data_IF_929251043245
#
_entry.id   IF_929251043245
#
_cell.length_a   1.000
_cell.length_b   1.000
_cell.length_c   1.000
_cell.angle_alpha   90.00
_cell.angle_beta   90.00
_cell.angle_gamma   90.00
#
_symmetry.space_group_name_H-M   'P 1'
#
loop_
_entity.id
_entity.type
_entity.pdbx_description
1 polymer ?
#
# COMPACT_ATOMS: atom_id res chain seq x y z
N UNK A 1 16.73 -47.21 -26.82
CA UNK A 1 18.01 -46.44 -25.95
C UNK A 1 17.93 -45.04 -26.85
N UNK A 2 17.26 -44.24 -28.04
CA UNK A 2 16.94 -42.99 -28.11
C UNK A 2 15.93 -42.14 -28.15
N UNK A 3 14.57 -42.91 -27.35
CA UNK A 3 13.28 -42.69 -26.82
C UNK A 3 13.63 -42.08 -25.15
N UNK A 4 14.60 -42.32 -24.70
CA UNK A 4 14.40 -42.43 -22.50
C UNK A 4 15.07 -40.45 -23.19
N UNK A 5 16.30 -40.25 -23.64
CA UNK A 5 16.41 -38.88 -23.72
C UNK A 5 15.81 -37.56 -24.39
N UNK A 6 14.75 -38.24 -25.63
CA UNK A 6 14.03 -37.44 -25.92
C UNK A 6 12.54 -36.71 -24.86
N UNK A 7 12.50 -37.52 -24.45
CA UNK A 7 11.15 -37.70 -22.71
C UNK A 7 11.93 -36.75 -22.11
N UNK A 8 13.22 -36.95 -21.36
CA UNK A 8 13.82 -36.49 -20.65
C UNK A 8 13.89 -34.99 -20.88
N UNK A 9 14.41 -34.53 -21.98
CA UNK A 9 14.00 -33.26 -22.60
C UNK A 9 13.77 -32.44 -22.99
N UNK A 10 11.79 -32.77 -22.80
CA UNK A 10 10.93 -32.49 -23.38
C UNK A 10 10.48 -32.12 -21.97
N UNK A 11 10.59 -32.66 -20.58
CA UNK A 11 10.20 -33.12 -19.00
C UNK A 11 10.75 -31.20 -18.90
N UNK A 12 12.22 -30.88 -19.09
CA UNK A 12 12.96 -30.56 -18.45
C UNK A 12 12.42 -29.17 -19.17
N UNK A 13 12.33 -29.09 -20.40
CA UNK A 13 11.65 -27.65 -21.65
C UNK A 13 10.57 -27.21 -20.63
N UNK A 14 9.62 -28.17 -20.45
CA UNK A 14 8.50 -27.77 -19.83
C UNK A 14 8.74 -27.43 -18.25
N UNK A 15 9.20 -27.83 -17.49
CA UNK A 15 9.47 -27.22 -16.11
C UNK A 15 10.16 -26.02 -16.72
N UNK A 16 11.30 -25.77 -17.37
CA UNK A 16 12.37 -24.58 -17.34
C UNK A 16 10.70 -23.41 -17.82
N UNK A 17 9.69 -23.28 -18.58
CA UNK A 17 8.45 -23.06 -19.02
C UNK A 17 7.95 -22.23 -17.86
N UNK A 18 7.89 -23.46 -17.39
CA UNK A 18 6.52 -22.62 -16.31
C UNK A 18 7.23 -22.63 -14.96
N UNK A 19 8.51 -22.64 -15.01
CA UNK A 19 9.11 -21.45 -13.81
C UNK A 19 9.40 -19.65 -14.21
N UNK A 20 9.84 -19.74 -15.33
CA UNK A 20 10.06 -18.76 -16.13
C UNK A 20 8.73 -18.26 -16.39
N UNK A 21 7.46 -18.68 -16.56
CA UNK A 21 6.31 -18.27 -16.94
C UNK A 21 5.70 -17.34 -15.40
N UNK A 22 6.05 -18.57 -14.05
CA UNK A 22 5.91 -18.13 -13.03
C UNK A 22 6.74 -16.45 -12.13
N UNK A 23 7.71 -17.10 -12.42
CA UNK A 23 8.90 -15.33 -12.33
C UNK A 23 8.42 -14.59 -12.92
N UNK A 24 8.00 -14.64 -13.95
CA UNK A 24 7.53 -13.03 -15.07
C UNK A 24 6.21 -12.85 -14.19
N UNK A 25 5.25 -13.69 -14.35
CA UNK A 25 4.24 -13.76 -12.88
C UNK A 25 4.26 -12.80 -11.99
N UNK A 26 5.00 -13.36 -11.09
CA UNK A 26 5.57 -12.43 -10.20
C UNK A 26 5.93 -11.46 -9.53
N UNK A 27 6.81 -10.84 -11.23
CA UNK A 27 7.53 -9.75 -11.66
C UNK A 27 6.10 -8.09 -12.19
N UNK A 28 5.17 -9.52 -13.20
CA UNK A 28 4.24 -8.14 -13.60
C UNK A 28 2.96 -8.11 -12.75
N UNK A 29 2.70 -9.17 -12.11
CA UNK A 29 1.11 -9.50 -11.14
C UNK A 29 0.87 -8.12 -10.56
N UNK A 30 -0.55 -7.46 -10.85
CA UNK A 30 -1.10 -5.97 -9.54
C UNK A 30 -0.49 -6.62 -8.57
N UNK A 31 -0.12 -5.43 -7.56
CA UNK A 31 -0.41 -6.02 -6.32
C UNK A 31 -1.65 -5.24 -5.40
N UNK A 32 -2.23 -6.10 -4.51
CA UNK A 32 -3.51 -5.55 -3.73
C UNK A 32 -3.16 -4.53 -2.93
N UNK A 33 -3.50 -3.37 -2.60
CA UNK A 33 -3.28 -2.86 -1.96
C UNK A 33 -4.10 -2.07 -0.88
N UNK A 34 -4.45 -2.47 0.18
CA UNK A 34 -6.18 -1.78 1.11
C UNK A 34 -5.70 -0.30 1.68
N UNK A 35 -6.04 0.19 1.97
CA UNK A 35 -5.84 1.70 2.38
C UNK A 35 -6.95 1.52 3.62
N UNK A 36 -6.09 1.64 5.33
CA UNK A 36 -6.83 1.78 6.29
C UNK A 36 -6.23 2.97 6.93
N UNK A 37 -6.98 3.84 7.35
CA UNK A 37 -7.11 5.28 8.09
C UNK A 37 -7.50 4.82 9.68
N UNK A 38 -7.11 5.10 10.85
CA UNK A 38 -7.53 5.01 12.34
C UNK A 38 -7.17 6.73 12.68
N UNK A 39 -8.37 6.83 13.29
CA UNK A 39 -8.30 8.03 14.72
C UNK A 39 -7.80 7.27 15.83
N UNK A 40 -6.99 7.84 16.39
CA UNK A 40 -6.70 6.93 17.80
C UNK A 40 -6.37 7.97 18.71
N UNK A 41 -7.11 8.34 19.84
CA UNK A 41 -7.70 8.81 20.65
C UNK A 41 -7.32 10.91 20.01
N UNK A 42 -8.43 10.82 18.91
CA UNK A 42 -8.69 12.34 18.31
C UNK A 42 -9.84 12.00 17.68
N UNK A 43 -10.79 13.30 17.41
CA UNK A 43 -12.06 13.03 17.02
C UNK A 43 -12.26 13.36 16.10
N UNK A 44 -12.14 12.46 14.68
CA UNK A 44 -12.09 12.32 13.88
C UNK A 44 -12.66 11.08 12.55
N UNK A 45 -13.68 11.93 11.88
CA UNK A 45 -14.14 10.10 10.96
C UNK A 45 -13.29 10.65 10.15
N UNK A 46 -12.70 9.45 9.44
CA UNK A 46 -12.02 9.26 8.29
C UNK A 46 -12.44 8.37 6.76
N UNK A 47 -12.83 9.35 6.04
CA UNK A 47 -12.97 7.98 4.74
C UNK A 47 -11.72 8.32 3.59
N UNK A 48 -11.39 6.59 3.08
CA UNK A 48 -10.41 6.39 2.62
C UNK A 48 -11.25 6.41 1.23
N UNK A 49 -10.50 6.82 0.02
CA UNK A 49 -11.31 6.90 -1.06
C UNK A 49 -9.88 6.89 -2.30
N UNK A 50 -9.77 5.29 -2.68
CA UNK A 50 -10.87 4.16 -2.60
C UNK A 50 -10.06 3.39 -1.33
N UNK A 51 -10.86 2.66 -0.36
CA UNK A 51 -10.79 1.76 0.21
C UNK A 51 -9.31 0.41 -0.14
N UNK A 52 -9.18 0.32 -1.34
CA UNK A 52 -8.69 -0.80 -2.17
C UNK A 52 -8.04 -0.54 -3.44
N UNK A 53 -7.07 -0.59 -3.88
CA UNK A 53 -6.58 -0.61 -5.08
C UNK A 53 -5.42 -1.53 -5.67
N UNK A 54 -5.68 -2.03 -6.98
CA UNK A 54 -5.01 -3.09 -7.54
C UNK A 54 -3.78 -2.32 -8.59
N UNK A 55 -2.29 -2.13 -7.58
CA UNK A 55 -1.46 -1.68 -8.41
C UNK A 55 -0.64 -2.12 -8.81
N UNK A 56 -0.33 -1.20 -10.67
CA UNK A 56 0.66 -2.30 -11.10
C UNK A 56 2.29 -1.88 -10.67
N UNK A 57 2.71 -2.78 -11.07
CA UNK A 57 4.47 -2.22 -10.32
C UNK A 57 4.61 -1.31 -11.37
N UNK A 58 6.00 -0.09 -10.53
CA UNK A 58 5.90 0.86 -10.89
C UNK A 58 4.81 2.25 -11.58
N UNK A 59 3.31 2.16 -11.21
CA UNK A 59 2.64 2.73 -11.44
C UNK A 59 2.53 3.74 -9.93
N UNK A 60 1.99 4.74 -10.25
CA UNK A 60 1.99 6.15 -9.23
C UNK A 60 0.68 5.93 -8.46
N UNK A 61 0.47 5.99 -7.51
CA UNK A 61 -1.12 5.70 -7.28
C UNK A 61 -1.55 6.69 -6.37
N UNK A 62 -2.73 7.86 -6.22
CA UNK A 62 -2.82 8.40 -5.99
C UNK A 62 -4.46 7.82 -4.88
N UNK A 63 -3.92 8.10 -3.24
CA UNK A 63 -5.41 8.31 -2.61
C UNK A 63 -5.92 9.32 -1.85
N UNK A 64 -7.24 9.14 -1.50
CA UNK A 64 -7.50 10.77 -0.50
C UNK A 64 -8.36 10.20 0.26
N UNK A 65 -7.66 10.93 1.44
CA UNK A 65 -8.02 10.83 2.87
C UNK A 65 -9.16 11.40 2.80
N UNK A 66 -10.49 11.53 2.98
CA UNK A 66 -11.69 12.42 3.29
C UNK A 66 -11.74 12.54 5.43
N UNK A 67 -11.12 13.90 6.33
CA UNK A 67 -10.69 13.76 7.26
C UNK A 67 -11.72 14.68 7.61
N UNK A 68 -13.08 14.61 8.48
CA UNK A 68 -13.88 15.44 9.16
C UNK A 68 -13.37 15.45 10.67
N UNK A 69 -12.97 16.98 11.47
CA UNK A 69 -12.79 16.60 12.43
C UNK A 69 -14.06 17.47 13.25
N UNK A 70 -14.47 16.25 14.41
CA UNK A 70 -15.77 16.21 14.82
C UNK A 70 -15.95 16.99 16.30
N UNK A 71 -14.71 17.32 16.45
CA UNK A 71 -14.41 18.81 17.77
C UNK A 71 -14.89 20.10 17.19
N UNK A 72 -15.61 20.83 17.94
CA UNK A 72 -15.80 22.13 17.82
C UNK A 72 -14.77 23.07 17.53
N UNK A 73 -13.86 23.03 17.77
CA UNK A 73 -12.86 23.15 18.27
C UNK A 73 -11.52 22.76 16.68
N UNK A 74 -10.29 23.69 16.76
CA UNK A 74 -9.50 22.80 15.75
C UNK A 74 -8.34 22.27 16.28
N UNK A 75 -7.92 20.81 15.70
CA UNK A 75 -7.32 19.62 16.39
C UNK A 75 -6.15 19.12 15.97
N UNK A 76 -4.97 19.58 16.76
CA UNK A 76 -3.82 19.00 15.99
C UNK A 76 -3.50 17.50 16.41
N UNK A 77 -3.11 16.94 15.15
CA UNK A 77 -2.52 15.39 14.94
C UNK A 77 -1.38 15.13 14.81
N UNK A 78 -0.88 13.92 14.86
CA UNK A 78 0.54 13.49 14.49
C UNK A 78 -0.15 12.07 13.33
N UNK A 79 -0.12 12.24 12.10
CA UNK A 79 -0.44 11.23 10.91
C UNK A 79 0.82 10.27 10.96
N UNK A 80 0.94 9.26 11.14
CA UNK A 80 2.00 8.18 10.67
C UNK A 80 1.33 7.25 10.18
N UNK A 81 2.78 7.53 8.53
CA UNK A 81 2.16 5.71 8.27
C UNK A 81 3.34 4.90 8.31
N UNK A 82 2.02 3.63 8.48
CA UNK A 82 3.04 1.65 7.89
C UNK A 82 2.30 1.24 7.03
N UNK A 83 3.48 0.78 6.53
CA UNK A 83 3.10 -0.48 5.32
C UNK A 83 3.45 -1.96 5.96
N UNK A 84 2.25 -2.95 6.03
CA UNK A 84 1.81 -4.30 6.11
C UNK A 84 2.19 -4.89 4.90
N UNK A 85 2.46 -6.35 5.54
CA UNK A 85 3.64 -6.78 6.33
C UNK A 85 4.38 -6.70 6.39
N UNK A 86 5.15 -6.20 7.61
CA UNK A 86 6.15 -5.44 8.15
C UNK A 86 7.74 -5.83 7.48
N UNK A 87 7.62 -7.16 7.06
CA UNK A 87 8.47 -7.57 6.55
C UNK A 87 8.65 -7.14 4.74
N UNK A 88 7.81 -6.87 4.64
CA UNK A 88 7.73 -5.96 2.98
C UNK A 88 7.50 -4.83 2.51
N UNK A 89 7.56 -4.11 3.69
CA UNK A 89 7.53 -2.37 3.74
C UNK A 89 8.49 -1.44 2.65
N UNK A 90 9.40 -2.17 2.29
CA UNK A 90 10.40 -1.39 1.28
C UNK A 90 9.75 -2.00 -0.35
N UNK A 91 8.66 -2.70 -0.13
CA UNK A 91 8.05 -2.98 -1.11
C UNK A 91 7.12 -1.80 -1.53
N UNK A 92 6.80 -0.71 -0.70
CA UNK A 92 5.89 0.37 -0.95
C UNK A 92 6.82 1.93 -1.17
N UNK A 93 6.77 2.48 -1.90
CA UNK A 93 7.32 4.13 -1.53
C UNK A 93 6.07 4.93 -1.63
N UNK A 94 6.28 5.47 -0.42
CA UNK A 94 5.30 7.01 -0.45
C UNK A 94 5.93 7.92 -0.68
N UNK A 95 5.95 9.02 -1.66
CA UNK A 95 6.11 10.40 -1.86
C UNK A 95 5.64 11.58 -1.79
N UNK A 96 4.71 11.34 -0.86
CA UNK A 96 3.66 12.60 -0.35
C UNK A 96 2.60 11.80 0.18
N UNK A 97 2.55 12.86 1.55
CA UNK A 97 1.27 12.74 2.25
C UNK A 97 1.07 13.60 2.96
N UNK A 98 0.06 14.53 2.39
CA UNK A 98 -0.56 15.58 2.87
C UNK A 98 -0.94 15.58 4.38
N UNK A 99 -1.38 14.67 5.25
CA UNK A 99 -1.57 14.36 5.92
C UNK A 99 -0.73 13.87 7.21
N UNK A 100 0.54 13.40 6.92
CA UNK A 100 1.57 13.27 7.51
C UNK A 100 2.43 14.00 8.44
N UNK A 101 3.05 13.56 9.40
CA UNK A 101 3.53 14.35 10.68
C UNK A 101 2.12 14.82 11.19
N UNK A 102 2.68 16.60 12.02
CA UNK A 102 1.79 16.95 12.40
C UNK A 102 1.05 18.11 11.66
N UNK A 103 -0.59 18.14 11.86
CA UNK A 103 -1.32 18.71 11.10
C UNK A 103 -2.62 19.16 12.31
N UNK A 104 -3.22 20.42 11.77
CA UNK A 104 -3.97 21.31 12.48
C UNK A 104 -5.63 20.65 11.74
N UNK A 105 -6.91 20.60 11.86
CA UNK A 105 -7.85 19.84 11.51
C UNK A 105 -8.51 20.82 11.61
N UNK A 106 -9.30 21.68 10.76
CA UNK A 106 -10.57 22.82 11.05
C UNK A 106 -11.46 22.03 11.39
N UNK A 107 -12.19 22.79 12.53
CA UNK A 107 -13.68 22.16 12.86
C UNK A 107 -15.28 22.83 11.37
N UNK A 108 -14.79 23.20 10.35
CA UNK A 108 -15.62 23.56 9.27
C UNK A 108 -16.05 22.41 8.44
N UNK A 109 -15.71 21.65 8.39
CA UNK A 109 -16.06 20.34 7.69
C UNK A 109 -15.08 19.42 7.21
N UNK A 110 -15.28 18.43 6.17
CA UNK A 110 -14.29 17.82 6.03
C UNK A 110 -13.85 18.62 4.58
N UNK A 111 -12.09 17.92 5.32
CA UNK A 111 -11.03 18.15 4.24
C UNK A 111 -9.96 16.93 3.59
N UNK A 112 -9.80 17.14 2.30
CA UNK A 112 -9.37 16.27 1.64
C UNK A 112 -8.40 16.05 1.25
N UNK A 113 -7.05 14.71 1.74
CA UNK A 113 -5.27 14.81 1.91
C UNK A 113 -5.01 13.98 0.79
N UNK A 114 -4.36 13.85 -0.01
CA UNK A 114 -3.78 13.42 -0.72
C UNK A 114 -2.22 12.19 -0.18
N UNK A 115 -2.29 11.18 -0.66
CA UNK A 115 -1.02 10.34 -0.50
C UNK A 115 -0.90 9.82 -1.49
N UNK A 116 0.26 9.76 -2.08
CA UNK A 116 0.67 9.21 -3.46
C UNK A 116 2.21 8.26 -2.88
N UNK A 117 1.72 6.93 -3.86
CA UNK A 117 3.07 5.95 -3.62
C UNK A 117 2.75 5.28 -4.72
N UNK A 118 4.07 4.63 -4.65
CA UNK A 118 3.89 3.03 -6.05
C UNK A 118 4.36 2.30 -5.28
N UNK A 119 4.04 0.74 -5.51
CA UNK A 119 4.89 -0.25 -5.31
C UNK A 119 5.86 -0.72 -6.32
N UNK A 120 6.42 -1.28 -5.63
CA UNK A 120 7.55 -2.64 -6.44
C UNK A 120 6.96 -3.60 -6.49
N UNK A 121 7.62 -4.98 -7.53
CA UNK A 121 6.74 -6.19 -8.12
C UNK A 121 6.98 -6.90 -6.86
N UNK A 122 6.12 -7.96 -6.53
CA UNK A 122 6.27 -8.77 -5.53
C UNK A 122 7.57 -9.48 -5.72
N UNK A 123 7.76 -10.18 -6.68
CA UNK A 123 9.12 -11.10 -6.93
C UNK A 123 8.70 -12.10 -6.86
N UNK A 124 9.71 -13.05 -6.16
CA UNK A 124 10.17 -13.91 -5.43
C UNK A 124 9.49 -14.09 -3.55
N UNK A 125 10.14 -13.37 -3.03
CA UNK A 125 10.22 -12.45 -1.68
C UNK A 125 8.98 -11.51 -1.36
N UNK A 126 8.44 -11.05 -2.44
CA UNK A 126 7.57 -9.82 -1.98
C UNK A 126 5.85 -10.37 -1.51
N UNK A 127 5.40 -9.61 -1.15
CA UNK A 127 3.42 -9.44 -1.07
C UNK A 127 3.06 -9.36 -2.36
N UNK A 128 1.72 -9.97 -2.49
CA UNK A 128 0.45 -9.81 -3.75
C UNK A 128 -0.65 -9.02 -2.79
N UNK A 129 -0.46 -8.79 -1.72
CA UNK A 129 -1.23 -7.79 -0.94
C UNK A 129 -0.63 -7.37 -0.11
N UNK A 130 -0.42 -5.94 0.26
CA UNK A 130 0.08 -4.89 1.10
C UNK A 130 -1.16 -4.20 2.06
N UNK A 131 -0.84 -3.41 2.68
CA UNK A 131 -2.00 -2.47 3.60
C UNK A 131 -0.91 -1.57 3.75
N UNK A 132 -1.78 -0.45 3.32
CA UNK A 132 -0.94 1.28 3.96
C UNK A 132 -2.04 1.41 4.81
N UNK A 133 -1.64 1.75 6.00
CA UNK A 133 -2.40 1.76 7.32
C UNK A 133 -1.76 3.21 7.53
N UNK A 134 -2.73 4.50 7.43
CA UNK A 134 -2.28 5.83 8.46
C UNK A 134 -2.88 5.78 9.95
N UNK A 135 -2.15 6.11 11.01
CA UNK A 135 -3.11 6.32 12.28
C UNK A 135 -2.45 7.34 12.47
N UNK A 136 -3.59 8.31 12.99
CA UNK A 136 -3.90 9.79 13.65
C UNK A 136 -3.78 9.52 15.11
N UNK A 137 -2.81 10.63 16.20
CA UNK A 137 -2.93 10.32 17.30
C UNK A 137 -2.79 11.70 17.66
N UNK A 138 -3.35 11.71 18.92
CA UNK A 138 -3.33 13.64 19.50
C UNK A 138 -1.41 14.43 19.63
N UNK A 139 -1.44 15.21 18.77
CA UNK A 139 0.02 16.09 19.11
C UNK A 139 -0.47 17.01 20.18
N UNK A 140 0.38 16.06 21.33
CA UNK A 140 0.47 17.01 22.46
C UNK A 140 1.02 18.38 21.83
N UNK A 141 1.12 19.85 22.36
CA UNK A 141 1.97 21.22 22.14
C UNK A 141 3.18 20.94 23.15
N UNK A 142 4.00 21.47 22.22
CA UNK A 142 5.46 21.19 23.01
C UNK A 142 5.42 22.94 23.75
#
# INVERSE_FOLDING_TARGET
MKRTGLWLGLTVAVIAIAVIGFVAYRYLAPVRVDIVAEADGVPFTIETIPHSVLARPGEMIKVVYRIQNDDLLPVSAYGAITIGPAKNQDQMQVFLSQCGGINTYQSTGPEDYGVMFRVQPAGLSGSAHLVLKHTFTPSTPR
#
